data_IF_117602114772
#
_entry.id   IF_117602114772
#
_cell.length_a   1.000
_cell.length_b   1.000
_cell.length_c   1.000
_cell.angle_alpha   90.00
_cell.angle_beta   90.00
_cell.angle_gamma   90.00
#
_symmetry.space_group_name_H-M   'P 1'
#
loop_
_entity.id
_entity.type
_entity.pdbx_description
1 polymer ?
#
# COMPACT_ATOMS: atom_id res chain seq x y z
N UNK A 1 1.34 10.08 -11.52
CA UNK A 1 0.73 11.00 -10.21
C UNK A 1 0.86 10.04 -8.98
N UNK A 2 1.33 9.95 -8.34
CA UNK A 2 1.59 8.71 -6.79
C UNK A 2 0.04 9.41 -6.25
N UNK A 3 -0.61 8.23 -5.84
CA UNK A 3 -1.83 7.82 -4.92
C UNK A 3 -1.72 8.55 -3.61
N UNK A 4 -2.41 9.18 -3.05
CA UNK A 4 -2.15 10.17 -1.91
C UNK A 4 -2.36 9.59 -0.46
N UNK A 5 -2.71 8.08 -0.78
CA UNK A 5 -2.98 6.89 0.92
C UNK A 5 -1.02 6.37 0.10
N UNK A 6 -0.21 6.28 -0.82
CA UNK A 6 0.93 5.85 -1.16
C UNK A 6 1.88 6.65 -0.52
N UNK A 7 1.54 8.11 -0.30
CA UNK A 7 2.63 8.88 0.30
C UNK A 7 2.68 8.82 1.79
N UNK A 8 2.00 8.30 2.42
CA UNK A 8 1.42 7.50 3.60
C UNK A 8 2.23 5.90 4.37
N UNK A 9 1.83 5.57 3.34
CA UNK A 9 1.99 4.05 3.18
C UNK A 9 3.92 3.82 2.93
N UNK A 10 4.35 4.85 2.57
CA UNK A 10 6.03 5.26 1.84
C UNK A 10 6.72 5.64 3.71
N UNK A 11 6.02 6.15 4.30
CA UNK A 11 6.80 6.43 5.44
C UNK A 11 6.35 5.73 7.00
N UNK A 12 5.80 4.56 6.70
CA UNK A 12 6.00 3.04 7.36
C UNK A 12 7.29 2.57 7.30
N UNK A 13 7.60 2.92 6.07
CA UNK A 13 9.04 2.32 5.87
C UNK A 13 10.49 2.19 6.93
N UNK A 14 10.62 1.13 7.42
CA UNK A 14 12.26 0.97 8.03
C UNK A 14 12.75 2.64 7.90
N UNK A 15 13.57 3.05 8.83
CA UNK A 15 14.26 4.50 8.66
C UNK A 15 15.96 3.70 8.08
N UNK A 16 15.96 2.22 9.07
CA UNK A 16 17.03 2.09 8.93
C UNK A 16 18.05 1.99 9.86
N UNK A 17 19.40 1.60 9.95
CA UNK A 17 19.94 1.42 11.61
C UNK A 17 20.62 3.11 11.77
N UNK A 18 20.73 4.05 11.32
CA UNK A 18 21.12 5.42 11.46
C UNK A 18 20.11 6.26 11.98
N UNK A 19 18.94 6.30 11.72
CA UNK A 19 17.94 7.07 12.56
C UNK A 19 17.39 6.91 13.83
N UNK A 20 17.89 7.60 15.15
CA UNK A 20 17.40 8.09 16.08
C UNK A 20 16.05 7.81 16.35
N UNK A 21 15.81 7.09 17.31
CA UNK A 21 14.04 6.95 17.72
C UNK A 21 13.59 5.66 18.79
N UNK A 22 12.48 5.67 19.14
CA UNK A 22 12.26 4.08 20.25
C UNK A 22 11.32 3.54 19.54
N UNK A 23 11.33 2.36 19.85
CA UNK A 23 10.53 1.23 19.04
C UNK A 23 8.70 1.95 19.30
N UNK A 24 8.48 2.34 20.33
CA UNK A 24 7.07 2.64 20.72
C UNK A 24 6.96 4.07 19.34
N UNK A 25 7.88 5.13 19.36
CA UNK A 25 7.83 5.67 18.33
C UNK A 25 7.64 5.49 17.27
N UNK A 26 8.18 5.04 16.79
CA UNK A 26 7.98 3.78 15.38
C UNK A 26 6.90 3.04 15.00
N UNK A 27 6.41 2.61 15.89
CA UNK A 27 5.00 2.53 15.91
C UNK A 27 3.74 2.99 15.88
N UNK A 28 4.13 3.79 17.17
CA UNK A 28 3.06 4.94 16.50
C UNK A 28 3.10 5.81 15.26
N UNK A 29 3.81 5.84 15.01
CA UNK A 29 4.31 6.85 13.47
C UNK A 29 3.30 5.67 12.21
N UNK A 30 4.22 4.72 12.47
CA UNK A 30 3.30 4.06 11.55
C UNK A 30 1.63 3.44 11.53
N UNK A 31 1.36 3.01 13.01
CA UNK A 31 -0.32 2.88 13.37
C UNK A 31 -1.07 4.11 12.34
N UNK A 32 -0.64 5.47 12.61
CA UNK A 32 -0.86 6.75 12.23
C UNK A 32 -0.80 6.97 10.79
N UNK A 33 0.31 6.75 9.87
CA UNK A 33 0.41 6.53 8.56
C UNK A 33 -0.85 5.42 7.90
N UNK A 34 -0.85 4.14 8.54
CA UNK A 34 -1.59 3.15 7.97
C UNK A 34 -2.74 3.45 8.14
N UNK A 35 -3.86 4.55 9.06
CA UNK A 35 -4.60 5.10 9.57
C UNK A 35 -5.14 6.15 8.54
N UNK A 36 -3.90 6.52 8.26
CA UNK A 36 -4.31 7.71 7.68
C UNK A 36 -4.67 7.23 5.91
N UNK A 37 -3.55 6.14 5.17
CA UNK A 37 -3.77 5.58 3.93
C UNK A 37 -5.00 4.75 3.79
N UNK A 38 -5.52 4.27 5.32
CA UNK A 38 -6.87 3.77 4.71
C UNK A 38 -8.05 4.37 4.76
N UNK A 39 -8.01 5.51 5.24
CA UNK A 39 -8.85 6.54 5.06
C UNK A 39 -8.60 7.05 3.93
N UNK A 40 -8.10 6.70 2.83
CA UNK A 40 -7.98 7.19 1.64
C UNK A 40 -8.31 6.39 0.69
N UNK A 41 -8.77 5.20 0.79
CA UNK A 41 -9.49 4.32 0.00
C UNK A 41 -10.76 3.42 0.22
N UNK A 42 -11.29 2.77 -0.10
CA UNK A 42 -12.38 2.37 0.26
C UNK A 42 -12.17 0.76 0.65
N UNK A 43 -11.41 0.40 1.91
CA UNK A 43 -10.53 -0.72 2.37
C UNK A 43 -11.52 -2.33 2.40
N UNK A 44 -11.37 -2.85 2.32
CA UNK A 44 -11.77 -4.30 2.30
C UNK A 44 -11.32 -5.11 3.17
N UNK A 45 -11.97 -6.36 4.07
CA UNK A 45 -11.34 -7.02 4.87
C UNK A 45 -9.60 -7.58 4.56
N UNK A 46 -9.48 -7.64 3.85
CA UNK A 46 -8.25 -8.07 2.96
C UNK A 46 -7.37 -7.17 3.20
N UNK A 47 -7.16 -5.43 3.03
CA UNK A 47 -6.90 -4.05 3.00
C UNK A 47 -6.35 -3.99 4.54
N UNK A 48 -7.38 -4.16 5.19
CA UNK A 48 -7.74 -4.22 6.93
C UNK A 48 -6.55 -5.14 7.44
N UNK A 49 -6.68 -6.63 7.54
CA UNK A 49 -5.43 -7.67 7.68
C UNK A 49 -4.52 -7.43 7.14
N UNK A 50 -4.12 -6.93 6.23
CA UNK A 50 -2.83 -6.24 5.81
C UNK A 50 -2.02 -5.18 6.12
N UNK A 51 -3.00 -4.39 6.69
CA UNK A 51 -2.74 -3.02 7.60
C UNK A 51 -2.03 -3.25 9.09
N UNK A 52 -2.65 -4.54 9.48
CA UNK A 52 -2.14 -4.83 11.12
C UNK A 52 -1.35 -6.19 10.40
N UNK A 53 -1.03 -6.65 10.19
CA UNK A 53 0.17 -7.12 9.73
C UNK A 53 1.21 -6.33 9.35
N UNK A 54 1.40 -4.99 8.37
CA UNK A 54 2.26 -4.28 8.48
C UNK A 54 2.24 -3.50 9.64
N UNK A 55 1.20 -3.47 10.78
CA UNK A 55 1.72 -2.43 11.86
C UNK A 55 2.51 -3.76 12.58
N UNK A 56 2.18 -4.89 12.79
CA UNK A 56 2.75 -5.78 13.81
C UNK A 56 4.24 -6.20 13.16
N UNK A 57 4.83 -6.11 12.08
CA UNK A 57 6.44 -6.47 11.59
C UNK A 57 6.73 -4.79 11.82
N UNK A 58 6.01 -3.74 12.09
CA UNK A 58 6.45 -2.56 12.33
C UNK A 58 6.82 -2.48 13.97
N UNK A 59 5.87 -3.15 14.79
CA UNK A 59 6.85 -3.50 16.10
C UNK A 59 7.83 -4.33 16.22
N UNK A 60 7.57 -5.07 15.57
CA UNK A 60 9.03 -6.36 15.71
C UNK A 60 10.31 -5.67 15.37
N UNK A 61 10.23 -4.89 14.21
CA UNK A 61 11.17 -4.09 13.81
C UNK A 61 11.77 -3.11 14.85
N UNK A 62 10.92 -2.33 15.01
CA UNK A 62 10.91 -1.41 16.16
C UNK A 62 11.86 -1.89 17.41
N UNK A 63 11.69 -2.93 17.75
CA UNK A 63 12.05 -3.93 19.04
C UNK A 63 13.24 -3.93 19.45
N UNK A 64 13.49 -4.69 18.36
CA UNK A 64 14.34 -5.77 17.28
C UNK A 64 15.69 -4.79 17.29
N UNK A 65 15.24 -3.47 16.58
CA UNK A 65 16.32 -2.00 16.67
C UNK A 65 16.70 -1.34 17.93
N UNK A 66 15.80 -1.38 18.45
CA UNK A 66 16.11 -0.92 19.87
C UNK A 66 16.69 -2.07 20.85
N UNK A 67 16.72 -3.34 20.89
CA UNK A 67 17.42 -4.02 21.19
C UNK A 67 19.01 -4.30 21.06
N UNK A 68 19.16 -3.66 19.58
CA UNK A 68 19.95 -4.06 18.45
C UNK A 68 20.89 -5.12 18.45
N UNK A 69 19.23 -5.93 17.64
CA UNK A 69 19.61 -7.40 17.60
C UNK A 69 20.09 -8.02 15.99
N UNK A 70 20.60 -8.56 16.17
CA UNK A 70 21.50 -9.59 14.89
C UNK A 70 19.98 -9.63 13.28
N UNK A 71 19.13 -9.69 14.13
CA UNK A 71 17.73 -10.01 13.11
C UNK A 71 16.91 -8.71 12.73
N UNK A 72 17.59 -7.79 13.21
CA UNK A 72 16.92 -6.28 12.55
C UNK A 72 16.67 -6.10 10.79
N UNK A 73 18.27 -7.01 10.64
CA UNK A 73 17.83 -6.76 8.80
C UNK A 73 16.59 -7.37 8.22
N UNK A 74 16.58 -8.53 9.12
CA UNK A 74 15.18 -9.64 8.55
C UNK A 74 13.89 -9.22 8.88
N UNK A 75 13.53 -8.84 9.94
CA UNK A 75 12.68 -7.87 10.21
C UNK A 75 12.20 -6.70 8.88
N UNK A 76 13.41 -5.73 8.59
CA UNK A 76 13.18 -4.97 7.79
C UNK A 76 12.71 -5.40 6.45
N UNK A 77 13.06 -6.41 6.58
CA UNK A 77 12.80 -7.30 4.92
C UNK A 77 11.40 -7.67 4.92
N UNK A 78 10.88 -8.22 6.28
CA UNK A 78 9.77 -8.67 6.61
C UNK A 78 8.53 -7.58 6.47
N UNK A 79 9.10 -6.42 7.23
CA UNK A 79 8.07 -4.89 7.10
C UNK A 79 7.97 -4.96 6.05
N UNK A 80 9.08 -4.49 4.69
CA UNK A 80 9.28 -4.10 3.79
C UNK A 80 8.25 -5.21 2.86
N UNK A 81 8.34 -6.41 3.00
CA UNK A 81 7.34 -6.98 2.19
C UNK A 81 5.83 -7.03 2.60
N UNK A 82 5.43 -6.93 3.93
CA UNK A 82 4.46 -6.72 4.07
C UNK A 82 3.30 -5.32 3.81
N UNK A 83 4.66 -4.00 3.76
CA UNK A 83 3.71 -3.17 3.02
C UNK A 83 4.05 -2.90 1.21
N UNK A 84 4.66 -4.01 1.04
CA UNK A 84 4.57 -4.32 -0.54
C UNK A 84 3.09 -5.04 -0.87
N UNK A 85 2.71 -6.15 -0.04
CA UNK A 85 1.44 -6.72 0.05
C UNK A 85 0.69 -5.96 0.02
N UNK A 86 0.26 -4.82 1.14
CA UNK A 86 -0.63 -3.96 1.69
C UNK A 86 -0.75 -2.75 0.54
N UNK A 87 0.38 -2.30 -0.41
CA UNK A 87 0.40 -1.40 -1.47
C UNK A 87 -0.67 -1.91 -2.33
N UNK A 88 -0.44 -3.53 -2.77
CA UNK A 88 -0.92 -3.94 -3.86
C UNK A 88 -2.04 -4.31 -3.43
N UNK A 89 -2.87 -4.52 -2.62
CA UNK A 89 -3.99 -4.45 -2.10
C UNK A 89 -4.86 -3.18 -1.81
N UNK A 90 -4.25 -2.06 -1.65
CA UNK A 90 -4.96 -1.13 -1.88
C UNK A 90 -5.24 -0.50 -2.79
N UNK A 91 -4.12 -0.65 -4.02
CA UNK A 91 -4.14 -0.01 -5.34
C UNK A 91 -5.38 -1.57 -5.65
N UNK A 92 -6.33 -2.18 -5.09
CA UNK A 92 -7.50 -2.98 -6.11
C UNK A 92 -8.47 -2.06 -5.31
N UNK A 93 -8.26 -1.72 -3.77
CA UNK A 93 -9.48 -0.69 -3.21
C UNK A 93 -9.56 0.58 -3.06
N UNK A 94 -8.33 1.28 -4.16
CA UNK A 94 -8.80 2.30 -4.93
C UNK A 94 -9.34 3.02 -6.07
N UNK A 95 -10.52 3.72 -5.01
CA UNK A 95 -12.15 4.11 -6.53
C UNK A 95 -11.39 5.00 -7.42
N UNK A 96 -9.91 5.73 -7.47
CA UNK A 96 -9.58 5.98 -8.74
C UNK A 96 -8.74 5.15 -9.24
N UNK A 97 -8.26 3.92 -9.69
CA UNK A 97 -8.21 3.13 -10.28
C UNK A 97 -9.06 2.41 -10.68
N UNK A 98 -10.36 2.10 -10.00
CA UNK A 98 -11.25 1.63 -10.87
C UNK A 98 -12.08 2.36 -11.69
N UNK A 99 -12.15 3.72 -11.67
CA UNK A 99 -12.63 4.77 -12.92
C UNK A 99 -11.73 5.15 -13.70
N UNK A 100 -10.36 4.65 -13.91
CA UNK A 100 -9.68 4.23 -14.81
C UNK A 100 -9.91 3.28 -15.31
N UNK A 101 -9.28 2.13 -15.53
CA UNK A 101 -10.27 0.89 -15.78
C UNK A 101 -11.51 0.73 -16.39
N UNK A 102 -12.71 1.66 -16.04
CA UNK A 102 -13.45 1.29 -16.33
C UNK A 102 -13.91 2.48 -18.01
N UNK A 103 -12.98 3.54 -17.51
CA UNK A 103 -12.46 4.70 -18.62
C UNK A 103 -12.09 3.46 -20.09
N UNK A 104 -10.97 2.35 -19.59
CA UNK A 104 -10.09 1.66 -20.23
C UNK A 104 -10.99 0.78 -21.10
N UNK A 105 -11.88 -0.10 -20.53
CA UNK A 105 -12.91 -0.68 -21.14
C UNK A 105 -14.15 -0.51 -21.65
N UNK A 106 -14.63 1.26 -21.37
CA UNK A 106 -15.42 2.19 -22.26
C UNK A 106 -14.77 1.97 -23.32
N UNK A 107 -13.51 2.74 -23.75
CA UNK A 107 -12.37 3.28 -24.75
C UNK A 107 -12.40 1.64 -25.47
N UNK A 108 -12.39 0.55 -24.76
CA UNK A 108 -11.81 -0.27 -25.80
C UNK A 108 -13.24 -0.78 -26.41
N UNK A 109 -14.68 -0.76 -25.38
CA UNK A 109 -15.66 -1.21 -26.32
C UNK A 109 -16.34 -0.32 -27.50
N UNK A 110 -15.76 1.32 -27.27
CA UNK A 110 -16.07 1.89 -28.37
C UNK A 110 -15.38 1.74 -30.15
N UNK A 111 -14.35 1.06 -29.42
CA UNK A 111 -13.40 1.16 -30.67
C UNK A 111 -14.16 -0.32 -31.40
N UNK A 112 -14.55 -1.17 -30.66
CA UNK A 112 -15.40 -2.76 -31.30
C UNK A 112 -16.69 -2.14 -31.89
N UNK A 113 -17.50 -0.98 -31.31
CA UNK A 113 -18.59 -0.70 -32.15
C UNK A 113 -18.44 -0.17 -33.69
N UNK A 114 -17.37 0.69 -33.76
CA UNK A 114 -16.68 0.97 -35.39
C UNK A 114 -16.76 0.38 -35.91
N UNK A 115 -16.55 -0.66 -36.46
CA UNK A 115 -15.92 -1.55 -37.23
C UNK A 115 -16.82 -2.15 -38.64
N UNK A 116 -18.20 -2.28 -37.79
CA UNK A 116 -19.17 -3.42 -38.45
C UNK A 116 -20.28 -2.03 -39.44
N UNK A 117 -19.79 -1.12 -39.50
CA UNK A 117 -21.06 -0.53 -40.55
C UNK A 117 -20.40 0.29 -42.07
N UNK A 118 -19.65 -0.33 -42.80
CA UNK A 118 -19.64 -0.70 -44.60
C UNK A 118 -19.04 -1.44 -45.44
N UNK A 119 -20.33 -2.29 -45.88
CA UNK A 119 -20.32 -2.88 -47.01
C UNK A 119 -22.16 -3.46 -47.30
N UNK A 120 -22.77 -2.58 -47.63
CA UNK A 120 -24.14 -2.99 -48.18
C UNK A 120 -24.62 -1.45 -49.15
N UNK A 121 -24.05 -1.51 -50.27
CA UNK A 121 -24.98 -1.20 -51.57
C UNK A 121 -24.70 -1.70 -52.78
#
# INVERSE_FOLDING_TARGET
MIAKWQVFLNRSHAPGAVADFSAAAFALDAAVNLRLALKLVNPTKECIARAEEVYERAQAYGNLREASSKLVTDAERDLAGALRSLSNEMRSCDPSWKANDALIGLTLADRHSSSTSSLRR
#
